data_IF_184298885897
#
_entry.id   IF_184298885897
#
_cell.length_a   1.000
_cell.length_b   1.000
_cell.length_c   1.000
_cell.angle_alpha   90.00
_cell.angle_beta   90.00
_cell.angle_gamma   90.00
#
_symmetry.space_group_name_H-M   'P 1'
#
loop_
_entity.id
_entity.type
_entity.pdbx_description
1 polymer ?
#
# COMPACT_ATOMS: atom_id res chain seq x y z
N UNK A 1 13.57 21.03 0.49
CA UNK A 1 13.59 21.81 -0.17
C UNK A 1 12.60 22.87 -1.17
N UNK A 2 11.00 22.45 0.01
CA UNK A 2 10.10 23.04 -0.70
C UNK A 2 9.73 23.53 0.84
N UNK A 3 10.11 24.09 1.55
CA UNK A 3 9.75 24.94 2.88
C UNK A 3 9.18 24.11 4.18
N UNK A 4 9.15 22.67 3.80
CA UNK A 4 8.55 22.30 5.14
C UNK A 4 9.05 22.03 6.36
N UNK A 5 10.63 21.79 6.17
CA UNK A 5 11.39 22.04 7.41
C UNK A 5 10.78 23.31 8.60
N UNK A 6 10.61 24.42 7.84
CA UNK A 6 10.25 26.10 8.39
C UNK A 6 8.84 25.56 8.36
N UNK A 7 7.89 24.68 7.98
CA UNK A 7 6.51 25.43 8.68
C UNK A 7 6.57 24.23 9.46
N UNK A 8 7.02 23.28 9.82
CA UNK A 8 7.25 22.71 10.67
C UNK A 8 7.77 22.84 12.01
N UNK A 9 8.43 23.81 12.01
CA UNK A 9 9.25 24.86 12.90
C UNK A 9 7.95 25.65 13.73
N UNK A 10 6.54 25.59 13.02
CA UNK A 10 6.18 26.10 13.87
C UNK A 10 5.22 25.63 14.97
N UNK A 11 5.28 24.55 14.71
CA UNK A 11 4.51 23.53 15.86
C UNK A 11 5.23 22.97 17.11
N UNK A 12 6.34 23.44 16.92
CA UNK A 12 7.43 23.53 17.98
C UNK A 12 7.63 21.91 18.57
N UNK A 13 7.60 22.10 20.12
CA UNK A 13 7.66 20.17 20.75
C UNK A 13 6.30 19.09 20.18
N UNK A 14 5.85 20.03 19.95
CA UNK A 14 4.52 18.96 19.36
C UNK A 14 4.83 18.22 18.43
N UNK A 15 5.41 18.38 17.55
CA UNK A 15 6.20 17.30 16.85
C UNK A 15 7.52 16.94 16.94
N UNK A 16 7.52 15.43 16.56
CA UNK A 16 9.20 14.83 16.20
C UNK A 16 9.48 15.05 14.60
N UNK A 17 10.33 15.78 14.66
CA UNK A 17 10.40 15.85 13.27
C UNK A 17 11.74 14.63 13.02
N UNK A 18 11.84 13.84 12.31
CA UNK A 18 12.60 13.24 12.11
C UNK A 18 13.14 13.30 10.41
N UNK A 19 14.45 14.05 10.19
CA UNK A 19 15.17 13.76 8.76
C UNK A 19 15.95 13.02 8.17
N UNK A 20 15.72 12.62 6.74
CA UNK A 20 16.93 11.83 6.00
C UNK A 20 17.84 12.82 5.70
N UNK A 21 19.31 12.27 5.57
CA UNK A 21 20.10 12.97 4.63
C UNK A 21 19.86 13.33 3.32
N UNK A 22 19.41 12.23 2.58
CA UNK A 22 19.20 12.22 1.13
C UNK A 22 17.41 11.45 1.26
N UNK A 23 17.53 11.56 -0.10
CA UNK A 23 15.74 11.02 -0.47
C UNK A 23 15.88 9.50 -0.48
N UNK A 24 15.66 9.12 0.34
CA UNK A 24 15.16 7.68 0.51
C UNK A 24 13.96 6.84 0.34
N UNK A 25 12.73 8.22 -0.08
CA UNK A 25 11.61 7.40 -0.55
C UNK A 25 10.60 7.06 0.37
N UNK A 26 9.32 6.89 0.27
CA UNK A 26 8.27 7.10 1.17
C UNK A 26 8.41 5.69 2.15
N UNK A 27 9.31 4.70 1.38
CA UNK A 27 9.10 3.53 2.31
C UNK A 27 10.09 3.85 4.01
N UNK A 28 11.59 4.33 3.11
CA UNK A 28 12.71 4.61 4.25
C UNK A 28 11.23 5.55 5.17
N UNK A 29 10.85 6.39 4.90
CA UNK A 29 10.55 7.54 5.39
C UNK A 29 9.46 6.76 6.51
N UNK A 30 8.77 6.23 6.24
CA UNK A 30 7.34 5.38 7.36
C UNK A 30 8.09 4.24 8.02
N UNK A 31 9.25 3.58 7.47
CA UNK A 31 9.89 2.44 8.23
C UNK A 31 10.42 3.43 9.58
N UNK A 32 11.18 4.64 8.98
CA UNK A 32 12.03 5.39 10.55
C UNK A 32 11.04 6.07 10.97
N UNK A 33 9.87 6.46 10.89
CA UNK A 33 8.96 6.48 11.65
C UNK A 33 8.41 5.54 12.61
N UNK A 34 7.91 4.49 12.05
CA UNK A 34 7.97 3.12 12.79
C UNK A 34 8.66 2.78 13.59
N UNK A 35 9.81 2.89 13.40
CA UNK A 35 10.77 2.37 14.31
C UNK A 35 11.20 3.56 15.87
N UNK A 36 10.64 4.73 15.60
CA UNK A 36 10.96 5.89 16.45
C UNK A 36 9.36 6.31 17.33
N UNK A 37 8.40 5.26 16.56
CA UNK A 37 7.20 5.55 17.68
C UNK A 37 6.97 4.62 18.42
N UNK A 38 6.27 5.61 19.30
CA UNK A 38 6.19 4.83 21.02
C UNK A 38 4.62 4.37 21.52
N UNK A 39 3.95 4.87 20.55
CA UNK A 39 2.30 4.70 20.48
C UNK A 39 1.63 2.38 20.35
N UNK A 40 1.14 2.36 20.89
CA UNK A 40 -0.08 1.49 20.88
C UNK A 40 -0.10 1.02 19.42
N UNK A 41 -0.39 2.05 18.60
CA UNK A 41 -0.92 2.07 17.35
C UNK A 41 -0.11 3.11 16.48
N UNK A 42 -0.16 2.95 15.22
CA UNK A 42 0.66 3.37 14.09
C UNK A 42 -0.43 4.26 13.15
N UNK A 43 -0.42 5.06 12.61
CA UNK A 43 -1.52 5.56 11.86
C UNK A 43 -0.38 6.01 10.48
N UNK A 44 -0.85 6.38 9.19
CA UNK A 44 0.02 6.88 7.83
C UNK A 44 -0.90 8.14 8.07
N UNK A 45 -0.44 9.40 7.42
CA UNK A 45 -0.86 10.52 6.59
C UNK A 45 0.11 10.54 5.77
N UNK A 46 -0.36 10.13 4.60
CA UNK A 46 0.46 10.95 3.23
C UNK A 46 0.18 12.51 3.41
N UNK A 47 1.16 13.22 2.80
CA UNK A 47 1.53 14.86 3.13
C UNK A 47 0.52 15.53 1.51
N UNK A 48 -0.05 15.20 1.00
CA UNK A 48 -1.23 15.17 0.22
C UNK A 48 -2.70 15.21 0.65
N UNK A 49 -2.65 14.42 1.98
CA UNK A 49 -4.02 13.67 2.17
C UNK A 49 -4.73 14.58 3.53
N UNK A 50 -5.29 14.28 3.83
CA UNK A 50 -6.32 15.07 5.08
C UNK A 50 -7.18 14.12 6.33
N UNK A 51 -6.85 14.28 7.20
CA UNK A 51 -7.46 13.25 8.35
C UNK A 51 -9.00 14.14 8.37
N UNK A 52 -10.47 13.25 8.63
CA UNK A 52 -11.33 13.69 8.56
C UNK A 52 -11.65 13.86 10.56
N UNK A 53 -12.05 14.83 11.53
CA UNK A 53 -11.90 14.89 12.45
C UNK A 53 -13.13 13.84 12.96
N UNK A 54 -12.26 13.55 14.12
CA UNK A 54 -12.32 11.79 15.20
C UNK A 54 -11.90 10.45 14.61
N UNK A 55 -11.04 10.71 13.23
CA UNK A 55 -11.03 9.45 12.42
C UNK A 55 -9.86 8.78 14.00
N UNK A 56 -8.73 9.54 14.25
CA UNK A 56 -7.88 8.42 15.05
C UNK A 56 -8.74 7.64 16.65
N UNK A 57 -9.70 8.97 16.97
CA UNK A 57 -10.94 8.04 18.19
C UNK A 57 -11.89 7.38 17.84
N UNK A 58 -12.29 6.82 16.48
CA UNK A 58 -13.24 6.28 16.15
C UNK A 58 -12.23 4.56 15.86
N UNK A 59 -11.02 4.87 14.95
CA UNK A 59 -9.89 3.21 14.56
C UNK A 59 -9.51 3.23 16.22
N UNK A 60 -9.05 4.02 17.01
CA UNK A 60 -8.36 3.35 17.99
C UNK A 60 -9.58 2.59 19.06
N UNK A 61 -11.07 3.34 19.52
CA UNK A 61 -11.88 2.65 19.81
C UNK A 61 -12.41 1.13 19.24
N UNK A 62 -12.15 1.30 18.25
CA UNK A 62 -12.52 -0.14 17.17
C UNK A 62 -11.63 -0.72 17.37
N UNK A 63 -10.13 -1.03 17.72
CA UNK A 63 -9.15 -1.82 17.61
C UNK A 63 -9.09 -1.88 19.52
N UNK A 64 -9.18 -1.37 20.21
CA UNK A 64 -9.43 -1.79 21.48
C UNK A 64 -10.20 -2.59 22.26
N UNK A 65 -11.30 -2.63 21.35
CA UNK A 65 -12.80 -3.38 21.44
C UNK A 65 -12.73 -4.66 20.73
N UNK A 66 -11.62 -5.13 19.37
CA UNK A 66 -11.53 -5.87 18.35
C UNK A 66 -10.09 -6.20 18.75
N UNK A 67 -9.12 -6.95 19.47
CA UNK A 67 -8.06 -7.29 19.51
C UNK A 67 -7.26 -8.67 18.86
N UNK A 68 -8.35 -9.87 17.96
CA UNK A 68 -8.35 -10.27 16.73
C UNK A 68 -8.00 -9.48 15.88
N UNK A 69 -8.25 -8.17 15.55
CA UNK A 69 -8.20 -7.80 14.46
C UNK A 69 -6.69 -6.56 14.83
N UNK A 70 -5.56 -7.10 14.03
CA UNK A 70 -4.36 -5.86 14.04
C UNK A 70 -4.35 -4.63 13.30
N UNK A 71 -5.64 -4.56 12.30
CA UNK A 71 -5.78 -3.42 11.48
C UNK A 71 -6.98 -3.23 11.39
N UNK A 72 -7.40 -1.72 11.06
CA UNK A 72 -8.99 -1.28 10.32
C UNK A 72 -8.27 0.07 9.43
N UNK A 73 -9.03 -0.07 8.67
CA UNK A 73 -8.68 1.05 7.42
C UNK A 73 -10.21 1.62 7.13
N UNK A 74 -10.85 2.65 6.85
CA UNK A 74 -11.48 3.48 6.93
C UNK A 74 -12.25 4.04 5.17
N UNK A 75 -13.61 4.06 4.88
CA UNK A 75 -13.44 4.61 3.83
C UNK A 75 -13.18 6.20 3.19
N UNK A 76 -12.90 6.99 2.39
CA UNK A 76 -12.38 8.15 1.86
C UNK A 76 -13.16 8.78 0.64
N UNK A 77 -12.51 10.00 1.38
CA UNK A 77 -13.42 11.04 0.07
C UNK A 77 -12.21 11.68 -0.87
N UNK A 78 -12.36 11.14 -2.35
CA UNK A 78 -11.74 11.65 -3.28
C UNK A 78 -11.81 12.95 -3.98
N UNK A 79 -11.02 13.46 -4.13
CA UNK A 79 -10.66 14.89 -4.69
C UNK A 79 -9.96 14.80 -5.51
N UNK A 80 -9.84 14.96 -6.76
CA UNK A 80 -8.92 15.37 -8.20
C UNK A 80 -8.83 16.29 -8.79
N UNK A 81 -7.54 17.17 -8.79
CA UNK A 81 -7.72 18.59 -9.57
C UNK A 81 -8.67 19.16 -8.94
N UNK A 82 -8.77 19.22 -7.74
CA UNK A 82 -9.67 20.07 -6.51
C UNK A 82 -11.31 20.07 -6.86
N UNK A 83 -11.68 18.84 -7.87
CA UNK A 83 -13.25 18.33 -7.77
C UNK A 83 -13.33 16.59 -7.25
N UNK A 84 -14.35 16.99 -6.57
CA UNK A 84 -15.10 15.52 -5.87
C UNK A 84 -15.33 14.52 -7.09
N UNK A 85 -14.49 13.36 -6.78
CA UNK A 85 -14.61 12.08 -7.94
C UNK A 85 -15.10 11.03 -6.56
N UNK A 86 -15.76 9.79 -7.79
CA UNK A 86 -16.34 8.61 -6.91
C UNK A 86 -15.65 7.70 -7.33
N UNK A 87 -14.95 6.57 -6.42
CA UNK A 87 -14.10 5.65 -6.67
C UNK A 87 -15.00 4.77 -7.70
N UNK A 88 -14.12 3.82 -8.20
CA UNK A 88 -14.56 3.07 -9.46
C UNK A 88 -14.89 1.50 -8.25
N UNK A 89 -16.05 1.05 -9.11
CA UNK A 89 -15.98 -0.21 -8.52
C UNK A 89 -15.22 -1.33 -7.85
N UNK A 90 -14.00 -1.08 -8.76
CA UNK A 90 -12.95 -1.50 -8.65
C UNK A 90 -11.89 -1.43 -7.10
N UNK A 91 -12.45 0.09 -6.79
CA UNK A 91 -12.42 0.53 -5.56
C UNK A 91 -12.93 -0.39 -3.93
N UNK A 92 -13.61 -1.20 -4.02
CA UNK A 92 -15.09 -1.71 -3.38
C UNK A 92 -13.85 -2.13 -2.16
N UNK A 93 -14.46 -1.74 -0.91
CA UNK A 93 -13.71 -2.16 0.84
C UNK A 93 -14.34 -3.08 1.17
N UNK A 94 -13.29 -3.93 1.63
CA UNK A 94 -13.93 -5.44 2.38
C UNK A 94 -13.88 -5.35 3.86
N UNK A 95 -14.38 -6.56 4.83
CA UNK A 95 -14.25 -6.89 5.75
C UNK A 95 -13.67 -8.34 6.24
N UNK A 96 -12.71 -8.89 6.69
CA UNK A 96 -12.50 -9.81 7.19
C UNK A 96 -11.01 -10.65 6.28
N UNK A 97 -11.14 -11.81 5.98
CA UNK A 97 -9.96 -12.67 5.17
C UNK A 97 -10.40 -12.05 3.44
N UNK A 98 -9.18 -11.03 3.22
CA UNK A 98 -9.39 -10.15 2.04
C UNK A 98 -8.41 -10.01 1.16
N UNK A 99 -7.40 -10.97 1.52
CA UNK A 99 -6.62 -11.40 0.95
C UNK A 99 -6.26 -11.04 -0.60
N UNK A 100 -7.58 -11.93 -1.17
CA UNK A 100 -7.87 -12.13 -2.79
C UNK A 100 -8.49 -10.82 -3.22
N UNK A 101 -8.99 -9.84 -2.56
CA UNK A 101 -9.51 -8.40 -2.89
C UNK A 101 -8.36 -7.37 -2.85
N UNK A 102 -7.09 -7.82 -2.11
CA UNK A 102 -5.78 -7.47 -2.41
C UNK A 102 -5.07 -7.30 -3.75
N UNK A 103 -5.25 -8.44 -3.97
CA UNK A 103 -4.45 -9.58 -5.28
C UNK A 103 -4.81 -8.39 -6.57
N UNK A 104 -5.54 -8.04 -6.97
CA UNK A 104 -5.80 -7.22 -8.32
C UNK A 104 -5.25 -5.41 -8.27
N UNK A 105 -5.44 -5.39 -6.83
CA UNK A 105 -4.71 -4.11 -6.99
C UNK A 105 -4.94 -3.78 -5.67
N UNK A 106 -4.10 -2.08 -4.98
CA UNK A 106 -4.00 -1.54 -3.89
C UNK A 106 -5.75 -1.15 -3.27
N UNK A 107 -6.32 -1.49 -2.20
CA UNK A 107 -7.49 -1.14 -2.16
C UNK A 107 -7.29 -0.54 -0.29
N UNK A 108 -6.01 -0.61 -0.01
CA UNK A 108 -5.96 0.06 1.53
C UNK A 108 -5.25 1.49 1.35
N UNK A 109 -5.27 2.27 1.67
CA UNK A 109 -4.74 3.63 1.33
C UNK A 109 -3.59 3.45 2.74
N UNK A 110 -2.57 4.13 2.75
CA UNK A 110 -1.87 4.25 4.03
C UNK A 110 -2.56 5.38 4.93
N UNK A 111 -3.02 6.11 4.10
CA UNK A 111 -3.69 7.94 5.09
C UNK A 111 -5.39 7.39 5.61
N UNK A 112 -5.69 5.88 5.36
CA UNK A 112 -6.72 5.25 5.42
C UNK A 112 -6.48 4.12 7.11
N UNK A 113 -5.42 3.64 6.95
CA UNK A 113 -5.23 2.57 7.85
C UNK A 113 -4.92 3.05 9.50
N UNK A 114 -5.16 2.05 10.49
CA UNK A 114 -4.48 2.19 11.56
C UNK A 114 -3.97 0.99 11.96
N UNK A 115 -2.99 0.54 12.82
CA UNK A 115 -2.75 -0.46 12.89
C UNK A 115 -2.14 -0.83 14.50
N UNK A 116 -1.97 -1.89 14.85
CA UNK A 116 -1.11 -1.87 16.05
C UNK A 116 0.47 -2.39 15.96
N UNK A 117 1.20 -1.62 16.92
CA UNK A 117 2.63 -1.53 16.73
C UNK A 117 3.12 -2.98 16.29
N UNK A 118 3.00 -3.88 17.45
CA UNK A 118 3.14 -5.47 17.22
C UNK A 118 2.73 -6.12 15.76
N UNK A 119 2.20 -5.80 14.99
CA UNK A 119 1.68 -5.95 13.30
C UNK A 119 3.02 -5.91 12.54
N UNK A 120 4.24 -5.20 12.75
CA UNK A 120 5.10 -4.70 12.11
C UNK A 120 6.46 -5.59 12.29
N UNK A 121 6.35 -6.31 13.68
CA UNK A 121 7.34 -7.58 14.13
C UNK A 121 6.80 -9.14 13.55
N UNK A 122 5.68 -8.67 13.13
CA UNK A 122 5.16 -10.23 12.28
C UNK A 122 5.25 -10.16 11.07
N UNK A 123 4.98 -8.80 10.37
CA UNK A 123 5.11 -8.96 8.54
C UNK A 123 6.04 -7.93 7.70
N UNK A 124 7.25 -7.34 9.36
CA UNK A 124 8.12 -6.69 8.46
C UNK A 124 7.86 -5.32 8.16
N UNK A 125 8.61 -4.58 7.58
CA UNK A 125 8.57 -3.47 7.58
C UNK A 125 8.14 -3.31 6.36
N UNK A 126 8.17 -1.92 5.66
CA UNK A 126 8.03 -1.61 3.99
C UNK A 126 8.90 -1.74 3.10
N UNK A 127 9.12 -2.34 1.78
CA UNK A 127 10.39 -2.69 1.10
C UNK A 127 10.74 -1.49 0.57
N UNK A 128 11.92 -1.24 1.27
CA UNK A 128 12.60 0.35 0.65
C UNK A 128 13.06 -0.39 -1.08
N UNK A 129 13.23 -1.39 -1.41
CA UNK A 129 13.83 -1.49 -2.31
C UNK A 129 12.38 -1.56 -3.94
N UNK A 130 11.45 -1.26 -3.15
CA UNK A 130 10.25 -0.67 -3.40
C UNK A 130 10.04 0.47 -4.03
N UNK A 131 9.93 1.16 -5.33
CA UNK A 131 10.08 2.52 -5.41
C UNK A 131 8.52 3.50 -5.16
N UNK A 132 7.53 2.38 -6.30
CA UNK A 132 5.99 2.54 -6.29
C UNK A 132 5.58 1.36 -5.35
N UNK A 133 4.27 0.63 -5.01
CA UNK A 133 3.72 -0.15 -4.49
C UNK A 133 4.34 -0.63 -3.49
N UNK A 134 4.83 -0.21 -2.69
CA UNK A 134 5.31 -0.46 -1.33
C UNK A 134 4.35 -0.67 -0.07
N UNK A 135 2.93 -0.18 -0.49
CA UNK A 135 1.70 0.10 0.10
C UNK A 135 1.21 -1.78 -0.20
N UNK A 136 0.99 -1.81 -1.75
CA UNK A 136 0.70 -3.23 -2.14
C UNK A 136 1.14 -4.30 -1.61
N UNK A 137 2.66 -4.22 -1.38
CA UNK A 137 3.46 -5.10 -0.90
C UNK A 137 2.94 -5.80 0.48
N UNK A 138 2.84 -4.53 1.42
CA UNK A 138 2.98 -4.40 2.82
C UNK A 138 1.30 -5.28 2.97
N UNK A 139 0.41 -4.87 2.17
CA UNK A 139 -1.08 -5.44 2.63
C UNK A 139 -1.03 -6.41 2.31
N UNK A 140 -0.48 -7.38 0.79
CA UNK A 140 -0.82 -8.69 0.54
C UNK A 140 -0.12 -9.59 1.63
N UNK A 141 1.31 -8.84 2.40
CA UNK A 141 1.58 -9.54 3.25
C UNK A 141 1.35 -9.42 4.99
N UNK A 142 0.15 -8.64 5.26
CA UNK A 142 -0.77 -8.53 6.31
C UNK A 142 -2.09 -9.29 5.84
N UNK A 143 -2.81 -9.53 4.85
CA UNK A 143 -3.73 -9.83 4.48
C UNK A 143 -3.90 -10.84 4.22
N UNK A 144 -3.12 -11.85 3.90
CA UNK A 144 -2.79 -13.31 3.79
C UNK A 144 -2.64 -13.86 4.90
N UNK A 145 -2.24 -13.25 6.45
CA UNK A 145 -2.15 -14.09 7.65
C UNK A 145 -2.94 -13.21 8.83
N UNK A 146 -3.41 -12.25 8.52
CA UNK A 146 -4.15 -11.38 9.19
C UNK A 146 -6.05 -10.95 9.14
N UNK A 147 -7.03 -11.33 9.54
CA UNK A 147 -8.08 -10.08 8.73
C UNK A 147 -7.87 -8.98 9.20
N UNK A 148 -8.66 -7.80 8.52
CA UNK A 148 -8.82 -6.84 8.35
C UNK A 148 -10.01 -5.98 8.15
N UNK A 149 -9.80 -5.06 9.15
CA UNK A 149 -11.74 -4.50 9.34
C UNK A 149 -11.43 -3.12 8.73
N UNK A 150 -12.78 -2.92 7.87
CA UNK A 150 -13.07 -1.70 7.08
C UNK A 150 -14.62 -1.15 8.31
N UNK A 151 -13.92 0.22 8.08
CA UNK A 151 -14.85 0.98 9.04
C UNK A 151 -15.85 1.68 8.15
N UNK A 152 -16.41 1.81 8.02
CA UNK A 152 -17.66 1.94 6.69
C UNK A 152 -18.07 3.56 6.91
N UNK A 153 -16.69 4.47 7.36
CA UNK A 153 -17.27 5.89 7.49
C UNK A 153 -16.03 6.23 6.32
N UNK A 154 -16.41 7.82 5.73
CA UNK A 154 -15.33 8.55 5.05
C UNK A 154 -14.65 9.45 6.02
N UNK A 155 -13.22 8.93 6.47
CA UNK A 155 -12.63 9.70 7.94
C UNK A 155 -10.86 9.65 7.13
N UNK A 156 -11.17 9.99 5.62
CA UNK A 156 -10.15 10.72 4.88
C UNK A 156 -10.38 11.69 3.55
N UNK A 157 -9.79 12.58 3.16
CA UNK A 157 -9.94 13.41 2.26
C UNK A 157 -8.69 13.07 1.02
N UNK A 158 -8.35 11.70 1.04
CA UNK A 158 -7.85 11.43 -0.57
C UNK A 158 -6.93 12.84 -1.73
N UNK A 159 -6.06 13.40 -1.74
CA UNK A 159 -6.23 14.73 -2.87
C UNK A 159 -5.12 13.68 -4.15
N UNK A 160 -5.29 14.19 -5.10
CA UNK A 160 -4.56 13.32 -6.03
C UNK A 160 -5.17 14.24 -7.29
N UNK A 161 -3.99 14.01 -8.67
CA UNK A 161 -4.20 14.33 -9.74
C UNK A 161 -3.42 15.76 -9.80
N UNK A 162 -2.61 15.86 -8.80
CA UNK A 162 -1.15 16.67 -8.87
C UNK A 162 -0.03 16.37 -9.30
N UNK A 163 1.04 17.11 -10.54
CA UNK A 163 2.11 16.22 -11.25
C UNK A 163 2.63 15.78 -10.12
N UNK A 164 3.40 16.05 -8.99
CA UNK A 164 4.64 15.28 -8.67
C UNK A 164 3.50 14.07 -7.51
N UNK A 165 2.41 13.82 -7.87
CA UNK A 165 1.98 12.63 -7.25
C UNK A 165 2.76 11.04 -7.59
N UNK A 166 2.74 10.52 -6.55
CA UNK A 166 4.09 9.54 -6.86
C UNK A 166 3.68 7.93 -7.54
N UNK A 167 2.17 7.93 -7.64
CA UNK A 167 1.48 6.85 -8.63
C UNK A 167 1.48 7.11 -10.13
N UNK A 168 1.96 8.73 -10.33
CA UNK A 168 2.10 8.81 -11.72
C UNK A 168 3.35 8.84 -12.04
N UNK A 169 4.17 8.79 -11.52
CA UNK A 169 5.49 8.82 -11.90
C UNK A 169 5.89 8.21 -12.40
N UNK A 170 5.65 6.82 -11.53
CA UNK A 170 6.01 5.59 -12.58
C UNK A 170 5.00 4.72 -13.36
N UNK A 171 6.28 4.98 -14.58
CA UNK A 171 4.91 3.89 -15.69
C UNK A 171 5.14 2.74 -15.46
N UNK A 172 3.87 1.97 -15.78
CA UNK A 172 3.49 0.05 -15.43
C UNK A 172 4.31 0.09 -13.97
N UNK A 173 3.07 0.03 -13.31
CA UNK A 173 3.36 0.13 -11.79
C UNK A 173 2.83 -1.35 -11.19
N UNK A 174 2.19 -2.39 -12.87
CA UNK A 174 2.02 -3.89 -12.37
C UNK A 174 3.69 -4.56 -13.02
N UNK A 175 4.67 -4.06 -12.82
CA UNK A 175 5.95 -4.44 -12.94
C UNK A 175 6.28 -4.34 -11.36
N UNK A 176 6.06 -3.35 -10.67
CA UNK A 176 6.34 -3.51 -9.13
C UNK A 176 5.32 -4.65 -8.35
N UNK A 177 4.22 -4.73 -8.96
CA UNK A 177 3.33 -5.93 -8.32
C UNK A 177 3.70 -6.77 -8.58
N UNK A 178 4.65 -7.20 -9.80
CA UNK A 178 4.56 -8.82 -10.00
C UNK A 178 6.05 -9.00 -8.94
N UNK A 179 6.51 -8.17 -8.64
CA UNK A 179 8.12 -7.98 -7.91
C UNK A 179 7.46 -8.70 -6.25
N UNK A 180 6.12 -8.40 -6.05
CA UNK A 180 5.87 -8.00 -4.30
C UNK A 180 5.06 -9.59 -4.59
N UNK A 181 4.53 -9.88 -6.09
CA UNK A 181 3.63 -11.29 -6.28
C UNK A 181 4.71 -12.01 -5.75
N UNK A 182 5.77 -12.30 -6.62
CA UNK A 182 6.98 -12.93 -6.60
C UNK A 182 7.77 -13.03 -4.81
N UNK A 183 8.00 -12.51 -4.22
CA UNK A 183 8.39 -12.14 -3.19
C UNK A 183 7.29 -12.76 -1.91
N UNK A 184 5.61 -12.56 -2.35
CA UNK A 184 4.59 -13.19 -1.77
C UNK A 184 4.83 -14.25 -1.56
N UNK A 185 5.21 -15.12 -2.71
CA UNK A 185 5.22 -16.87 -3.02
C UNK A 185 6.43 -17.21 -1.96
N UNK A 186 7.16 -16.58 -1.73
CA UNK A 186 8.50 -17.17 -1.30
C UNK A 186 7.95 -17.27 0.46
N UNK A 187 7.16 -16.42 0.88
CA UNK A 187 6.59 -16.71 2.28
C UNK A 187 6.02 -17.98 2.99
N UNK A 188 6.34 -17.99 3.78
CA UNK A 188 6.18 -19.66 4.70
C UNK A 188 4.31 -19.63 4.76
N UNK A 189 3.95 -18.69 5.18
CA UNK A 189 2.37 -18.42 5.48
C UNK A 189 1.82 -18.74 4.56
N UNK A 190 2.18 -18.70 2.62
CA UNK A 190 1.17 -19.10 1.80
C UNK A 190 0.63 -20.27 1.38
N UNK A 191 0.12 -20.45 1.94
CA UNK A 191 -0.42 -21.95 1.51
C UNK A 191 -1.32 -22.72 0.26
N UNK A 192 -1.49 -23.71 -0.12
CA UNK A 192 -1.67 -23.82 -1.91
C UNK A 192 -2.94 -23.10 -2.48
N UNK A 193 -3.67 -22.52 -1.30
CA UNK A 193 -4.70 -21.83 -2.44
C UNK A 193 -4.49 -20.21 -2.59
N UNK A 194 -4.02 -19.99 -1.47
CA UNK A 194 -3.10 -18.67 -2.01
C UNK A 194 -1.74 -18.56 -2.73
N UNK A 195 -1.11 -19.64 -3.12
CA UNK A 195 -0.52 -19.48 -3.85
C UNK A 195 -1.09 -19.60 -5.51
N UNK A 196 -1.83 -20.41 -5.62
CA UNK A 196 -2.80 -20.07 -6.86
C UNK A 196 -3.54 -19.28 -7.20
N UNK A 197 -4.00 -18.59 -5.83
CA UNK A 197 -4.38 -17.18 -6.31
C UNK A 197 -3.45 -15.96 -6.76
N UNK A 198 -2.78 -16.33 -6.09
CA UNK A 198 -1.14 -15.38 -6.54
C UNK A 198 -1.08 -15.52 -8.17
N UNK A 199 -0.88 -16.81 -8.30
CA UNK A 199 -0.17 -17.72 -9.24
C UNK A 199 -1.39 -16.76 -10.97
N UNK A 200 -2.08 -16.53 -10.61
CA UNK A 200 -3.21 -16.40 -11.84
C UNK A 200 -3.58 -15.10 -11.33
N UNK A 201 -3.31 -14.36 -10.54
CA UNK A 201 -3.36 -12.62 -10.76
C UNK A 201 -1.65 -11.79 -11.30
N UNK A 202 -0.41 -12.94 -11.07
CA UNK A 202 0.56 -12.59 -11.47
C UNK A 202 0.50 -12.91 -13.28
N UNK A 203 -0.09 -14.01 -13.54
CA UNK A 203 -0.06 -14.06 -15.00
C UNK A 203 -1.01 -13.19 -15.64
N UNK A 204 -2.22 -12.55 -15.31
CA UNK A 204 -3.17 -11.43 -15.56
C UNK A 204 -2.01 -10.14 -15.81
N UNK A 205 -0.80 -9.92 -14.87
CA UNK A 205 -0.40 -8.85 -14.98
C UNK A 205 1.28 -8.76 -15.74
N UNK A 206 1.69 -10.16 -15.87
CA UNK A 206 2.93 -10.88 -16.67
C UNK A 206 2.13 -10.35 -18.20
N UNK A 207 1.05 -11.27 -18.27
CA UNK A 207 0.59 -11.04 -19.92
C UNK A 207 0.21 -9.47 -20.13
N UNK A 208 -0.29 -8.61 -19.33
CA UNK A 208 -0.60 -7.19 -19.80
C UNK A 208 1.03 -6.32 -20.16
N UNK A 209 1.79 -6.63 -19.04
CA UNK A 209 3.16 -6.38 -19.06
C UNK A 209 3.86 -6.48 -20.59
N UNK A 210 4.06 -7.86 -20.73
CA UNK A 210 4.38 -8.61 -22.02
C UNK A 210 4.06 -8.17 -23.60
N UNK A 211 2.27 -8.10 -23.45
CA UNK A 211 1.73 -7.40 -24.45
C UNK A 211 2.49 -5.80 -24.34
N UNK A 212 1.78 -5.13 -23.62
CA UNK A 212 2.07 -3.74 -23.45
C UNK A 212 3.93 -3.07 -24.25
N UNK A 213 4.84 -4.13 -24.23
CA UNK A 213 6.17 -4.34 -24.28
C UNK A 213 6.28 -4.32 -25.76
N UNK A 214 5.95 -5.60 -26.04
CA UNK A 214 6.19 -5.58 -27.88
C UNK A 214 5.45 -5.00 -28.55
N UNK A 215 4.37 -4.23 -27.99
CA UNK A 215 3.62 -2.88 -28.82
C UNK A 215 4.60 -2.27 -29.34
N UNK A 216 5.12 -1.72 -27.81
CA UNK A 216 5.93 -0.73 -27.70
C UNK A 216 7.75 -0.76 -27.97
N UNK A 217 7.93 -1.87 -28.91
CA UNK A 217 8.76 -2.47 -29.75
C UNK A 217 10.07 -2.63 -28.17
N UNK A 218 9.87 -2.81 -26.85
CA UNK A 218 10.52 -3.56 -26.25
C UNK A 218 10.59 -5.33 -26.13
N UNK A 219 11.21 -5.83 -27.15
CA UNK A 219 11.12 -7.12 -27.07
C UNK A 219 11.35 -7.89 -25.65
N UNK A 220 12.46 -7.07 -25.15
CA UNK A 220 13.91 -7.79 -24.14
C UNK A 220 12.64 -7.89 -22.88
N UNK A 221 11.84 -6.67 -22.51
CA UNK A 221 10.96 -6.33 -21.58
C UNK A 221 10.18 -7.17 -21.60
N UNK A 222 9.66 -7.76 -23.08
CA UNK A 222 8.09 -8.29 -23.21
C UNK A 222 8.77 -10.30 -23.09
N UNK A 223 9.62 -10.45 -23.17
CA UNK A 223 10.41 -11.95 -23.11
C UNK A 223 10.66 -12.22 -21.50
N UNK A 224 10.65 -11.09 -20.95
CA UNK A 224 11.15 -11.04 -19.54
C UNK A 224 9.71 -11.71 -18.76
N UNK A 225 8.77 -10.75 -18.89
CA UNK A 225 7.40 -11.20 -18.28
C UNK A 225 6.71 -12.46 -18.98
N UNK A 226 7.36 -13.14 -20.22
CA UNK A 226 6.95 -14.49 -20.32
C UNK A 226 7.90 -15.37 -19.91
N UNK A 227 9.08 -15.04 -19.52
CA UNK A 227 9.68 -16.21 -18.79
C UNK A 227 9.40 -15.97 -16.97
N UNK A 228 8.98 -15.23 -16.88
CA UNK A 228 9.06 -15.17 -15.30
C UNK A 228 7.23 -16.38 -15.67
N UNK A 229 6.36 -16.09 -16.36
CA UNK A 229 5.33 -16.87 -16.12
C UNK A 229 5.90 -18.50 -16.55
N UNK A 230 6.64 -19.05 -17.58
CA UNK A 230 7.78 -20.14 -17.41
C UNK A 230 7.96 -20.90 -16.42
N UNK A 231 8.78 -19.56 -15.65
CA UNK A 231 9.59 -20.32 -14.26
C UNK A 231 8.63 -20.43 -12.87
N UNK A 232 7.22 -20.63 -13.07
CA UNK A 232 6.18 -20.45 -12.45
C UNK A 232 5.10 -21.23 -12.78
N UNK A 233 5.56 -22.12 -14.05
CA UNK A 233 4.30 -22.98 -14.73
C UNK A 233 3.81 -22.18 -15.16
N UNK A 234 3.21 -20.88 -15.71
CA UNK A 234 2.10 -20.77 -16.36
C UNK A 234 1.94 -20.82 -17.75
N UNK A 235 1.28 -21.45 -18.43
CA UNK A 235 1.29 -21.39 -19.55
C UNK A 235 0.87 -20.38 -20.58
N UNK A 236 1.74 -19.59 -21.54
CA UNK A 236 1.95 -18.80 -22.59
C UNK A 236 0.72 -18.19 -23.46
#
# INVERSE_FOLDING_TARGET
>A
TDGTSEEMKQFGGRLKVIEHTENRGVSAARNRGILHAKGKYIAFLDSDDLWVKGKLKIQVAFLDDNPHYPLCYTDEIWIRRGKRVNPMKKHAKYSGWIFEKCLPLCIISPSSAMMRKNLFSKVGLFDEALPVCEDYDFWLRVSVRFPIFFINKKLIIKRGGHPDQLSSRSWGNDRYRVIALEKLLSEPCVGQEERESVLKEMEKKCQVLSKGFFKRGNEFEGRYYREIMRRYGIEI
#
